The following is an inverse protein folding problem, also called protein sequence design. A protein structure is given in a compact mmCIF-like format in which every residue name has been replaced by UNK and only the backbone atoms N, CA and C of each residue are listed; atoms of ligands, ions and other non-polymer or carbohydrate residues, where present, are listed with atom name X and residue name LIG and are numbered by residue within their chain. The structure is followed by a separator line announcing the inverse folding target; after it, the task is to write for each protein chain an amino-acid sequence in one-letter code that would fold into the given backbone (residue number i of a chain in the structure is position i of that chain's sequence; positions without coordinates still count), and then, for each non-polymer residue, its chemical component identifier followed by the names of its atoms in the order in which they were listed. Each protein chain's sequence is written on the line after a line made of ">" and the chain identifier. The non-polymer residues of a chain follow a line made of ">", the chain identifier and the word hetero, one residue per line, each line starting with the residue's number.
data_IF_891714819679
#
_entry.id   IF_891714819679
#
_cell.length_a   1.000
_cell.length_b   1.000
_cell.length_c   1.000
_cell.angle_alpha   90.00
_cell.angle_beta   90.00
_cell.angle_gamma   90.00
#
_symmetry.space_group_name_H-M   'P 1'
#
loop_
_entity.id
_entity.type
_entity.pdbx_description
1 polymer ?
#
# COMPACT_ATOMS: atom_id res chain seq x y z
N UNK A 1 6.56 2.95 -19.78
CA UNK A 1 6.96 3.60 -18.66
C UNK A 1 6.38 2.22 -18.06
N UNK A 2 7.94 1.28 -17.46
CA UNK A 2 7.65 0.08 -16.46
C UNK A 2 7.71 0.68 -15.22
N UNK A 3 6.52 1.29 -14.30
CA UNK A 3 6.15 1.38 -13.14
C UNK A 3 7.14 0.40 -12.45
N UNK A 4 8.34 0.74 -11.28
CA UNK A 4 8.31 -0.35 -10.61
C UNK A 4 7.44 -0.66 -9.42
N UNK A 5 7.51 -1.89 -8.72
CA UNK A 5 6.43 -2.29 -7.39
C UNK A 5 7.42 -3.66 -6.50
N UNK A 6 7.00 -3.19 -5.45
CA UNK A 6 7.85 -4.09 -4.26
C UNK A 6 7.89 -5.64 -5.03
N UNK A 7 9.20 -6.24 -4.73
CA UNK A 7 8.85 -8.24 -5.43
C UNK A 7 7.60 -8.49 -4.48
N UNK A 8 7.88 -8.28 -2.84
CA UNK A 8 6.96 -9.02 -2.37
C UNK A 8 5.13 -8.95 -2.55
N UNK A 9 4.56 -7.81 -3.50
CA UNK A 9 3.39 -8.22 -4.04
C UNK A 9 3.66 -9.18 -4.98
N UNK A 10 4.60 -9.55 -5.82
CA UNK A 10 4.52 -10.37 -6.44
C UNK A 10 4.79 -12.06 -5.75
N UNK A 11 4.65 -12.02 -4.83
CA UNK A 11 5.44 -13.56 -4.17
C UNK A 11 3.92 -13.60 -3.49
N UNK A 12 3.94 -15.10 -3.78
CA UNK A 12 2.72 -16.08 -3.36
C UNK A 12 2.05 -16.03 -1.81
N UNK A 13 3.43 -15.88 -1.22
CA UNK A 13 3.48 -16.68 0.45
C UNK A 13 3.40 -15.31 0.95
N UNK A 14 2.91 -14.04 0.33
CA UNK A 14 2.73 -12.93 1.02
C UNK A 14 1.07 -12.64 0.28
N UNK A 15 0.87 -12.72 -0.38
CA UNK A 15 -0.77 -12.56 -1.60
C UNK A 15 -1.60 -12.20 -0.20
N UNK A 16 -1.81 -13.49 1.06
CA UNK A 16 -2.64 -13.43 1.87
C UNK A 16 -2.50 -12.33 3.01
N UNK A 17 -1.31 -11.86 3.47
CA UNK A 17 -1.00 -11.03 4.05
C UNK A 17 -0.89 -9.62 3.44
N UNK A 18 -0.90 -9.51 2.34
CA UNK A 18 -1.37 -8.18 1.19
C UNK A 18 -2.51 -7.83 1.31
N UNK A 19 -3.60 -8.94 0.74
CA UNK A 19 -4.96 -8.83 1.07
C UNK A 19 -5.30 -8.24 2.35
N UNK A 20 -5.15 -8.69 3.31
CA UNK A 20 -5.23 -8.33 4.46
C UNK A 20 -4.99 -7.32 5.07
N UNK A 21 -3.71 -6.78 4.61
CA UNK A 21 -2.95 -5.45 5.02
C UNK A 21 -3.84 -4.53 4.10
N UNK A 22 -3.92 -4.79 2.79
CA UNK A 22 -4.99 -4.00 2.05
C UNK A 22 -6.61 -3.74 2.38
N UNK A 23 -7.08 -5.00 2.80
CA UNK A 23 -8.61 -4.85 3.43
C UNK A 23 -8.52 -3.96 4.42
N UNK A 24 -7.55 -4.17 5.81
CA UNK A 24 -7.37 -2.89 6.64
C UNK A 24 -7.11 -1.73 6.56
N UNK A 25 -6.29 -1.05 5.59
CA UNK A 25 -6.24 0.17 4.98
C UNK A 25 -7.13 0.82 4.77
N UNK A 26 -8.26 -0.09 3.86
CA UNK A 26 -9.17 0.76 3.20
C UNK A 26 -10.18 0.75 4.33
N UNK A 27 -10.43 0.16 5.40
CA UNK A 27 -11.13 0.04 6.62
C UNK A 27 -10.83 0.87 7.51
N UNK A 28 -9.70 1.21 7.48
CA UNK A 28 -9.31 2.52 8.44
C UNK A 28 -9.43 4.03 7.46
N UNK A 29 -8.93 4.30 6.21
CA UNK A 29 -9.09 5.18 5.36
C UNK A 29 -11.03 5.50 5.39
N UNK A 30 -12.05 4.29 5.15
CA UNK A 30 -13.15 4.72 5.37
C UNK A 30 -13.77 5.05 6.83
N UNK A 31 -13.14 4.53 7.55
CA UNK A 31 -13.46 4.79 9.16
C UNK A 31 -13.08 6.45 9.50
N UNK A 32 -12.47 7.23 8.68
CA UNK A 32 -12.11 8.64 8.93
C UNK A 32 -12.62 9.45 7.74
N UNK A 33 -13.23 8.78 7.34
CA UNK A 33 -14.17 9.83 5.92
C UNK A 33 -13.07 9.68 4.81
N UNK A 34 -12.09 8.72 4.56
CA UNK A 34 -11.30 9.63 3.19
C UNK A 34 -11.82 8.31 2.41
N UNK A 35 -12.58 9.02 1.23
CA UNK A 35 -13.23 7.85 0.21
C UNK A 35 -12.34 7.96 -1.20
N UNK A 36 -12.08 6.68 -2.06
CA UNK A 36 -12.02 6.11 -3.40
C UNK A 36 -12.01 7.39 -4.04
N UNK A 37 -10.72 8.31 -4.82
CA UNK A 37 -10.67 9.41 -4.94
C UNK A 37 -9.49 9.97 -5.82
N UNK A 38 -9.13 11.25 -6.31
CA UNK A 38 -8.16 11.84 -6.76
C UNK A 38 -7.42 12.36 -5.35
N UNK A 39 -6.28 11.32 -5.39
CA UNK A 39 -4.78 11.37 -3.96
C UNK A 39 -5.13 9.97 -3.22
N UNK A 40 -6.14 9.73 -3.71
CA UNK A 40 -6.28 8.52 -2.75
C UNK A 40 -5.03 7.11 -2.47
N UNK A 41 -4.22 7.37 -3.13
CA UNK A 41 -3.32 6.69 -3.37
C UNK A 41 -1.96 6.52 -2.44
N UNK A 42 -1.98 7.93 -2.12
CA UNK A 42 -0.80 8.40 -0.90
C UNK A 42 -0.92 7.89 0.47
N UNK A 43 -2.72 7.91 1.13
CA UNK A 43 -3.08 7.75 2.74
C UNK A 43 -3.10 6.37 2.44
N UNK A 44 -3.59 5.68 1.11
CA UNK A 44 -3.77 4.16 1.38
C UNK A 44 -2.59 3.67 1.11
N UNK A 45 -1.37 3.67 0.81
CA UNK A 45 0.13 3.36 0.36
C UNK A 45 0.64 3.45 2.39
N UNK A 46 0.48 4.54 3.00
CA UNK A 46 1.22 5.09 3.80
C UNK A 46 0.26 3.78 4.70
N UNK A 47 -1.16 4.02 5.12
CA UNK A 47 -2.00 2.90 5.72
C UNK A 47 -1.11 1.35 5.52
N UNK A 48 -0.97 0.81 4.32
CA UNK A 48 -0.64 -0.57 4.03
C UNK A 48 0.56 -0.22 4.49
N UNK A 49 1.35 0.11 3.78
CA UNK A 49 3.16 0.42 4.99
C UNK A 49 2.83 -0.01 6.29
N UNK A 50 2.32 1.14 6.86
CA UNK A 50 2.23 0.91 8.48
C UNK A 50 1.70 -0.60 8.81
N UNK A 51 0.74 -1.27 7.99
CA UNK A 51 0.24 -2.33 8.79
C UNK A 51 1.01 -3.38 8.35
N UNK A 52 1.60 -3.84 7.57
CA UNK A 52 2.43 -4.65 6.73
C UNK A 52 3.68 -4.73 8.26
N UNK A 53 4.14 -3.19 8.46
CA UNK A 53 5.46 -2.86 9.32
C UNK A 53 4.99 -3.49 10.78
N UNK A 54 3.61 -3.08 11.05
CA UNK A 54 3.56 -2.96 12.51
C UNK A 54 2.69 -4.48 12.93
N UNK A 55 1.95 -5.19 11.63
CA UNK A 55 1.28 -6.50 12.57
C UNK A 55 2.14 -7.74 11.65
N UNK A 56 3.14 -7.56 11.04
CA UNK A 56 3.44 -8.72 10.26
C UNK A 56 5.15 -8.36 10.32
N UNK A 57 5.82 -7.55 10.57
CA UNK A 57 7.02 -7.20 10.31
C UNK A 57 7.47 -6.87 8.95
N UNK A 58 6.76 -6.61 7.57
CA UNK A 58 7.22 -6.87 6.32
C UNK A 58 7.74 -5.14 6.27
N UNK A 59 8.90 -4.97 6.12
CA UNK A 59 9.52 -3.96 5.41
C UNK A 59 9.01 -3.93 3.80
N UNK A 60 7.35 -3.19 3.52
CA UNK A 60 7.25 -2.89 2.31
C UNK A 60 7.23 -1.76 1.47
N UNK A 61 7.90 -1.10 0.49
CA UNK A 61 8.04 0.06 -0.38
C UNK A 61 6.97 1.00 -0.88
N UNK A 62 6.19 1.77 -0.62
CA UNK A 62 5.84 2.32 -1.54
C UNK A 62 6.17 2.58 -3.01
N UNK A 63 4.67 2.46 -4.09
CA UNK A 63 4.84 2.87 -5.60
C UNK A 63 5.41 4.45 -5.81
N UNK A 64 5.76 5.42 -4.74
CA UNK A 64 5.83 6.79 -4.85
C UNK A 64 7.70 6.39 -4.47
N UNK A 65 7.99 5.73 -3.85
CA UNK A 65 9.41 5.26 -2.87
C UNK A 65 9.92 4.70 -4.01
N UNK A 66 9.49 3.71 -4.65
CA UNK A 66 10.04 2.96 -5.85
C UNK A 66 10.54 3.65 -7.04
N UNK A 67 8.98 4.87 -7.49
CA UNK A 67 9.36 5.71 -8.71
C UNK A 67 9.32 7.22 -8.22
N UNK A 68 10.25 7.68 -7.85
CA UNK A 68 10.42 9.13 -7.10
C UNK A 68 9.76 10.10 -8.47
N UNK A 69 10.24 9.34 -9.81
CA UNK A 69 9.98 10.68 -10.64
C UNK A 69 8.69 10.56 -11.16
N UNK A 70 7.56 10.21 -10.72
CA UNK A 70 6.12 9.71 -10.66
C UNK A 70 5.39 10.31 -9.68
N UNK A 71 4.67 11.75 -10.26
CA UNK A 71 3.56 11.83 -10.02
C UNK A 71 2.35 10.74 -9.96
N UNK A 72 2.21 10.17 -8.60
CA UNK A 72 0.98 9.56 -8.54
C UNK A 72 -0.30 10.54 -8.23
N UNK A 73 -1.61 9.51 -8.29
CA UNK A 73 -3.08 10.62 -7.77
C UNK A 73 -3.90 9.30 -7.71
#
# INVERSE_FOLDING_TARGET
>A
MDLRADPIDDDPRYAAIIAEAEQAAEAELSSIGISFGMGYCYPFWSAKKQILKERFGIDWQTPEELNPDVLFD
#
